data_IF_505306724419
#
_entry.id   IF_505306724419
#
_cell.length_a   1.000
_cell.length_b   1.000
_cell.length_c   1.000
_cell.angle_alpha   90.00
_cell.angle_beta   90.00
_cell.angle_gamma   90.00
#
_symmetry.space_group_name_H-M   'P 1'
#
loop_
_entity.id
_entity.type
_entity.pdbx_description
1 polymer ?
#
# COMPACT_ATOMS: atom_id res chain seq x y z
N UNK A 1 -0.50 0.68 -21.33
CA UNK A 1 -0.30 0.69 -19.86
C UNK A 1 -1.50 1.62 -19.19
N UNK A 2 -2.15 1.45 -18.39
CA UNK A 2 -3.90 2.29 -18.48
C UNK A 2 -3.04 2.71 -16.86
N UNK A 3 -2.31 3.57 -16.03
CA UNK A 3 -2.23 3.99 -14.92
C UNK A 3 -3.11 5.38 -14.66
N UNK A 4 -3.27 5.18 -13.38
CA UNK A 4 -4.23 6.26 -12.30
C UNK A 4 -3.55 6.77 -11.52
N UNK A 5 -4.25 8.27 -11.68
CA UNK A 5 -3.93 9.14 -10.78
C UNK A 5 -4.03 9.52 -9.60
N UNK A 6 -5.25 8.72 -9.04
CA UNK A 6 -6.03 8.42 -8.00
C UNK A 6 -6.40 7.40 -7.17
N UNK A 7 -5.95 6.29 -7.87
CA UNK A 7 -6.00 4.78 -7.06
C UNK A 7 -4.74 4.10 -7.82
N UNK A 8 -3.81 3.38 -7.04
CA UNK A 8 -2.66 2.18 -7.16
C UNK A 8 -3.78 0.93 -6.25
N UNK A 9 -3.34 -0.29 -7.64
CA UNK A 9 -4.35 -1.45 -7.40
C UNK A 9 -2.66 -2.18 -7.21
N UNK A 10 -2.35 -3.20 -6.18
CA UNK A 10 -1.74 -3.75 -5.73
C UNK A 10 -1.96 -5.25 -5.40
N UNK A 11 -1.09 -6.23 -6.74
CA UNK A 11 -1.51 -7.18 -6.30
C UNK A 11 -0.89 -7.57 -4.76
N UNK A 12 -1.40 -9.00 -4.10
CA UNK A 12 -0.93 -9.77 -3.42
C UNK A 12 0.06 -10.05 -3.73
N UNK A 13 1.33 -10.51 -2.75
CA UNK A 13 2.63 -11.43 -3.24
C UNK A 13 1.88 -13.05 -2.69
N UNK A 14 2.90 -13.77 -3.30
CA UNK A 14 1.74 -15.16 -3.34
C UNK A 14 2.38 -15.33 -1.16
N UNK A 15 0.88 -15.82 -0.68
CA UNK A 15 0.82 -16.24 0.48
C UNK A 15 0.07 -14.99 1.63
N UNK A 16 0.10 -13.97 0.65
CA UNK A 16 -1.26 -13.23 1.54
C UNK A 16 -2.72 -13.22 0.95
N UNK A 17 -3.21 -13.33 1.92
CA UNK A 17 -4.40 -13.38 1.95
C UNK A 17 -5.25 -11.78 2.20
N UNK A 18 -6.03 -11.66 1.15
CA UNK A 18 -6.77 -10.38 1.22
C UNK A 18 -7.43 -9.57 2.80
N UNK A 19 -8.37 -10.82 3.06
CA UNK A 19 -8.93 -10.19 4.49
C UNK A 19 -8.13 -9.91 5.27
N UNK A 20 -7.57 -10.98 5.79
CA UNK A 20 -6.55 -11.07 7.11
C UNK A 20 -5.21 -9.83 6.98
N UNK A 21 -5.08 -9.70 5.83
CA UNK A 21 -4.29 -8.71 5.70
C UNK A 21 -4.48 -6.77 5.93
N UNK A 22 -5.66 -6.47 5.21
CA UNK A 22 -6.50 -5.40 4.99
C UNK A 22 -7.16 -5.61 6.62
N UNK A 23 -7.79 -6.65 7.42
CA UNK A 23 -7.95 -6.14 8.97
C UNK A 23 -6.56 -5.98 9.80
N UNK A 24 -5.68 -6.26 9.54
CA UNK A 24 -4.37 -6.13 10.05
C UNK A 24 -3.91 -4.59 9.72
N UNK A 25 -3.85 -4.43 8.59
CA UNK A 25 -3.39 -3.25 8.13
C UNK A 25 -4.69 -1.88 8.58
N UNK A 26 -5.44 -2.58 8.88
CA UNK A 26 -6.73 -1.21 9.54
C UNK A 26 -6.59 -1.31 11.27
N UNK A 27 -5.83 -2.35 11.51
CA UNK A 27 -5.83 -2.23 13.02
C UNK A 27 -4.20 -1.41 13.40
N UNK A 28 -2.96 -1.52 12.23
CA UNK A 28 -2.77 -0.47 12.35
C UNK A 28 -2.73 0.78 11.99
N UNK A 29 -3.71 1.20 11.51
CA UNK A 29 -4.52 2.58 11.64
C UNK A 29 -4.66 2.82 10.04
N UNK A 30 -4.34 2.11 8.66
CA UNK A 30 -4.62 2.38 7.14
C UNK A 30 -5.86 1.86 6.96
N UNK A 31 -6.72 2.18 6.43
CA UNK A 31 -7.69 1.61 5.98
C UNK A 31 -7.60 1.39 3.91
N UNK A 32 -7.49 0.34 3.66
CA UNK A 32 -7.59 0.17 1.66
C UNK A 32 -8.88 -0.68 1.67
N UNK A 33 -8.80 -0.67 0.33
CA UNK A 33 -10.05 -1.02 -0.19
C UNK A 33 -9.80 -2.41 -0.45
N UNK A 34 -10.81 -3.32 -1.18
CA UNK A 34 -10.77 -4.79 -1.63
C UNK A 34 -10.72 -4.21 -2.92
N UNK A 35 -9.90 -5.40 -3.98
CA UNK A 35 -10.30 -6.05 -4.92
C UNK A 35 -12.11 -6.21 -5.34
N UNK A 36 -12.86 -5.70 -6.53
CA UNK A 36 -14.25 -6.52 -6.69
C UNK A 36 -14.02 -6.80 -8.22
N UNK A 37 -15.55 -8.12 -8.21
CA UNK A 37 -15.52 -8.96 -9.17
C UNK A 37 -14.36 -9.98 -9.30
N UNK A 38 -13.82 -10.25 -10.55
CA UNK A 38 -12.73 -10.79 -11.14
C UNK A 38 -11.54 -10.86 -9.98
N UNK A 39 -11.27 -10.09 -9.34
CA UNK A 39 -10.14 -9.29 -8.81
C UNK A 39 -10.72 -9.39 -6.76
N UNK A 40 -11.36 -10.11 -6.89
CA UNK A 40 -11.91 -9.82 -5.48
C UNK A 40 -10.88 -10.53 -4.89
N UNK A 41 -10.41 -10.66 -3.39
CA UNK A 41 -9.22 -11.53 -3.24
C UNK A 41 -8.11 -11.30 -3.49
N UNK A 42 -7.45 -10.92 -4.67
CA UNK A 42 -6.26 -10.86 -5.56
C UNK A 42 -5.49 -9.54 -5.37
N UNK A 43 -6.14 -8.04 -5.27
CA UNK A 43 -5.25 -6.95 -4.90
C UNK A 43 -6.40 -6.36 -3.98
N UNK A 44 -5.60 -5.27 -3.16
CA UNK A 44 -6.18 -4.17 -2.57
C UNK A 44 -5.92 -2.93 -3.19
N UNK A 45 -6.50 -1.72 -2.69
CA UNK A 45 -6.56 -0.74 -4.03
C UNK A 45 -6.00 0.62 -2.86
N UNK A 46 -4.88 1.02 -3.24
CA UNK A 46 -4.52 2.08 -2.06
C UNK A 46 -5.12 3.46 -2.74
N UNK A 47 -6.22 4.10 -2.24
CA UNK A 47 -6.47 5.71 -2.96
C UNK A 47 -5.40 6.99 -2.46
N UNK A 48 -4.89 7.35 -3.59
CA UNK A 48 -4.53 8.93 -3.20
C UNK A 48 -4.92 9.95 -3.92
N UNK A 49 -6.07 10.07 -3.52
CA UNK A 49 -6.61 11.17 -4.22
C UNK A 49 -7.48 12.45 -3.48
N UNK A 50 -7.68 13.81 -3.21
CA UNK A 50 -8.02 14.30 -2.69
C UNK A 50 -7.09 15.21 -1.46
N UNK A 51 -7.37 15.54 -0.71
CA UNK A 51 -6.77 16.86 0.07
C UNK A 51 -5.34 15.72 0.75
N UNK A 52 -3.98 15.56 -0.20
CA UNK A 52 -3.11 14.35 0.36
C UNK A 52 -2.23 15.07 0.05
N UNK A 53 -1.37 14.52 1.08
CA UNK A 53 -0.08 15.33 0.58
C UNK A 53 1.06 13.95 0.63
N UNK A 54 2.51 14.57 0.02
CA UNK A 54 3.57 13.62 0.32
C UNK A 54 3.64 12.89 1.69
N UNK A 55 3.14 13.54 2.86
CA UNK A 55 3.48 12.69 4.26
C UNK A 55 2.18 12.33 4.47
N UNK A 56 1.42 11.90 3.73
CA UNK A 56 0.26 10.69 3.66
C UNK A 56 0.51 9.76 3.07
N UNK A 57 1.32 9.82 2.42
CA UNK A 57 1.84 8.84 1.73
C UNK A 57 2.92 7.94 2.27
N UNK A 58 4.01 8.61 2.66
CA UNK A 58 4.90 8.34 3.27
C UNK A 58 4.35 7.46 4.38
N UNK A 59 3.85 7.93 5.32
CA UNK A 59 3.19 7.68 6.88
C UNK A 59 2.42 6.01 6.06
N UNK A 60 1.54 6.54 4.85
CA UNK A 60 0.87 5.01 4.55
C UNK A 60 1.55 3.87 3.90
N UNK A 61 2.70 3.72 3.07
CA UNK A 61 3.78 3.31 2.87
C UNK A 61 4.67 2.65 4.45
N UNK A 62 4.89 3.32 5.44
CA UNK A 62 5.26 2.94 6.45
C UNK A 62 4.76 1.86 7.39
N UNK A 63 2.89 1.93 7.33
CA UNK A 63 2.23 1.47 7.78
C UNK A 63 1.95 -0.19 7.02
N UNK A 64 2.42 0.03 5.71
CA UNK A 64 2.13 -1.22 5.34
C UNK A 64 3.47 -1.66 5.68
N UNK A 65 4.32 -1.81 5.28
CA UNK A 65 5.76 -2.12 5.68
C UNK A 65 5.94 -2.41 7.18
N UNK A 66 5.33 -1.95 8.27
CA UNK A 66 5.10 -2.35 9.26
C UNK A 66 4.34 -3.78 9.19
N UNK A 67 2.81 -3.71 8.52
CA UNK A 67 2.30 -4.82 8.49
C UNK A 67 2.65 -6.13 7.99
N UNK A 68 3.72 -5.74 6.79
CA UNK A 68 4.13 -7.09 6.28
C UNK A 68 5.16 -7.26 7.16
N UNK A 69 5.62 -6.59 7.99
CA UNK A 69 6.68 -7.27 9.23
C UNK A 69 5.88 -7.94 10.12
N UNK A 70 5.08 -7.62 10.09
CA UNK A 70 3.77 -8.14 11.50
C UNK A 70 3.47 -9.63 11.00
N UNK A 71 3.16 -9.48 9.83
CA UNK A 71 2.99 -10.93 9.21
C UNK A 71 4.04 -11.62 8.72
N UNK A 72 5.03 -11.59 9.13
CA UNK A 72 6.83 -12.45 8.63
C UNK A 72 6.92 -12.39 7.17
N UNK A 73 6.56 -11.06 6.66
CA UNK A 73 6.77 -11.63 5.25
C UNK A 73 8.28 -10.75 4.75
N UNK A 74 9.03 -11.68 4.17
CA UNK A 74 10.26 -11.05 3.61
C UNK A 74 10.59 -10.12 2.51
N UNK A 75 10.98 -8.81 3.48
CA UNK A 75 11.21 -7.77 2.37
C UNK A 75 12.38 -6.83 3.09
N UNK A 76 12.85 -5.93 2.30
CA UNK A 76 13.18 -4.88 3.07
C UNK A 76 12.97 -3.79 3.68
N UNK A 77 13.00 -3.61 5.02
CA UNK A 77 12.58 -2.24 5.20
C UNK A 77 12.84 -1.09 5.27
N UNK A 78 11.93 -0.13 4.99
CA UNK A 78 12.55 1.03 4.35
C UNK A 78 12.49 1.23 2.83
N UNK A 79 12.12 -0.25 1.78
CA UNK A 79 12.15 0.22 0.50
C UNK A 79 11.28 0.95 -0.17
N UNK A 80 10.50 0.34 -0.08
CA UNK A 80 8.78 1.22 -0.35
C UNK A 80 9.19 2.77 -0.40
N UNK A 81 9.19 2.91 0.93
CA UNK A 81 9.94 4.62 1.32
C UNK A 81 10.85 5.03 0.84
N UNK A 82 11.64 4.45 0.67
CA UNK A 82 13.18 5.06 -0.10
C UNK A 82 12.62 5.46 -1.60
N UNK A 83 11.74 4.18 -2.24
CA UNK A 83 11.53 4.48 -3.69
C UNK A 83 10.40 5.56 -3.58
N UNK A 84 9.68 5.96 -2.59
CA UNK A 84 8.52 6.97 -2.67
C UNK A 84 9.45 8.32 -2.52
N UNK A 85 10.18 8.78 -1.28
CA UNK A 85 10.89 9.59 -1.42
C UNK A 85 11.95 9.90 -2.49
N UNK A 86 12.05 9.38 -3.56
CA UNK A 86 12.92 9.26 -4.73
C UNK A 86 12.35 10.15 -5.42
N UNK A 87 10.92 9.88 -5.67
CA UNK A 87 10.09 10.49 -6.59
C UNK A 87 9.50 11.80 -6.20
N UNK A 88 8.90 11.58 -4.71
CA UNK A 88 7.86 12.62 -4.14
C UNK A 88 9.51 14.06 -3.55
N UNK A 89 10.48 13.44 -3.43
CA UNK A 89 11.19 14.81 -2.66
C UNK A 89 12.56 15.11 -3.53
N UNK A 90 12.25 14.23 -4.76
CA UNK A 90 13.42 14.59 -5.96
C UNK A 90 13.02 16.61 -6.53
N UNK A 91 14.31 17.16 -6.30
CA UNK A 91 14.13 18.71 -6.30
C UNK A 91 14.15 18.29 -8.10
N UNK A 92 13.26 19.34 -8.63
CA UNK A 92 13.79 19.04 -10.15
C UNK A 92 14.76 20.03 -10.23
#
# INVERSE_FOLDING_TARGET
EIRANTVSTILYPAGIEDLSFREKLYANGVLVSAGKGVLAGKIFRLGHMGNISENEVVATLSIIEKTLSDINYDFKLGAGIAGAEKVLFAKE
#
